data_IF_355518734120
#
_entry.id   IF_355518734120
#
_cell.length_a   1.000
_cell.length_b   1.000
_cell.length_c   1.000
_cell.angle_alpha   90.00
_cell.angle_beta   90.00
_cell.angle_gamma   90.00
#
_symmetry.space_group_name_H-M   'P 1'
#
loop_
_entity.id
_entity.type
_entity.pdbx_description
1 polymer ?
#
# COMPACT_ATOMS: atom_id res chain seq x y z
N UNK A 1 -17.82 26.45 -8.31
CA UNK A 1 -17.05 25.90 -7.60
C UNK A 1 -15.85 26.58 -7.15
N UNK A 2 -15.85 27.22 -5.86
CA UNK A 2 -14.76 27.32 -5.55
C UNK A 2 -14.02 26.38 -5.09
N UNK A 3 -12.75 26.55 -4.94
CA UNK A 3 -11.86 25.24 -4.27
C UNK A 3 -11.96 25.23 -2.69
N UNK A 4 -12.55 26.11 -1.95
CA UNK A 4 -13.17 26.55 -0.41
C UNK A 4 -14.81 25.06 -0.49
N UNK A 5 -14.93 25.44 -1.71
CA UNK A 5 -16.22 24.73 -1.52
C UNK A 5 -16.15 23.04 -1.70
N UNK A 6 -14.91 22.77 -1.65
CA UNK A 6 -14.45 21.21 -1.20
C UNK A 6 -14.12 20.69 0.08
N UNK A 7 -15.15 20.74 0.62
CA UNK A 7 -15.67 20.02 1.69
C UNK A 7 -14.20 19.02 2.21
N UNK A 8 -13.36 18.92 2.53
CA UNK A 8 -12.23 18.52 3.42
C UNK A 8 -13.35 17.76 4.29
N UNK A 9 -14.32 16.66 4.19
CA UNK A 9 -14.80 16.31 5.24
C UNK A 9 -13.56 14.96 5.65
N UNK A 10 -13.87 15.07 6.62
CA UNK A 10 -12.54 14.27 7.97
C UNK A 10 -12.64 12.77 7.27
N UNK A 11 -12.29 12.76 6.58
CA UNK A 11 -11.91 10.87 5.65
C UNK A 11 -11.80 9.97 7.24
N UNK A 12 -13.29 9.60 7.58
CA UNK A 12 -13.04 8.72 8.60
C UNK A 12 -12.70 7.06 8.30
N UNK A 13 -12.23 6.34 9.18
CA UNK A 13 -11.20 4.71 9.09
C UNK A 13 -13.03 4.28 8.14
N UNK A 14 -13.67 4.28 8.50
CA UNK A 14 -15.42 3.53 8.09
C UNK A 14 -15.02 3.67 6.56
N UNK A 15 -14.65 5.28 5.74
CA UNK A 15 -15.00 5.70 4.19
C UNK A 15 -13.84 5.08 3.81
N UNK A 16 -13.38 3.86 4.04
CA UNK A 16 -11.80 3.21 3.24
C UNK A 16 -12.08 2.07 3.06
N UNK A 17 -11.84 1.80 1.91
CA UNK A 17 -12.01 0.78 0.96
C UNK A 17 -11.04 -0.69 1.73
N UNK A 18 -11.42 -2.21 1.83
CA UNK A 18 -11.08 -2.93 2.63
C UNK A 18 -9.67 -2.70 2.48
N UNK A 19 -8.69 -2.63 0.91
CA UNK A 19 -7.36 -2.34 1.00
C UNK A 19 -6.57 -1.36 1.70
N UNK A 20 -7.38 -0.43 1.55
CA UNK A 20 -6.90 0.97 2.07
C UNK A 20 -6.72 0.98 3.79
N UNK A 21 -8.34 0.25 4.52
CA UNK A 21 -8.22 -0.01 5.52
C UNK A 21 -7.07 -1.30 6.35
N UNK A 22 -6.64 -1.98 5.66
CA UNK A 22 -5.44 -3.05 5.87
C UNK A 22 -4.44 -2.47 5.96
N UNK A 23 -3.68 -1.28 4.91
CA UNK A 23 -2.89 -0.91 4.95
C UNK A 23 -2.65 0.14 6.13
N UNK A 24 -3.63 1.05 6.63
CA UNK A 24 -3.60 1.56 7.78
C UNK A 24 -3.48 0.85 8.73
N UNK A 25 -4.01 -0.31 9.20
CA UNK A 25 -3.81 -1.08 10.04
C UNK A 25 -2.57 -1.38 10.42
N UNK A 26 -1.94 -1.24 9.34
CA UNK A 26 -0.11 -2.61 8.87
C UNK A 26 -0.08 -0.98 9.51
N UNK A 27 0.44 -0.07 9.00
CA UNK A 27 0.87 1.13 9.31
C UNK A 27 0.73 1.51 10.39
N UNK A 28 -0.42 1.60 11.36
CA UNK A 28 -0.21 2.28 12.63
C UNK A 28 0.20 0.86 13.30
N UNK A 29 0.26 -0.42 13.63
CA UNK A 29 1.11 -1.11 13.64
C UNK A 29 2.81 -1.53 13.48
N UNK A 30 3.04 -0.90 12.39
CA UNK A 30 4.80 -0.38 12.85
C UNK A 30 4.72 0.71 13.13
N UNK A 31 4.09 1.65 13.26
CA UNK A 31 4.30 2.91 14.12
C UNK A 31 4.56 2.96 15.54
N UNK A 32 3.60 2.41 15.84
CA UNK A 32 3.50 1.63 17.68
C UNK A 32 4.36 0.87 17.46
N UNK A 33 5.31 -0.15 16.67
CA UNK A 33 6.88 -1.01 17.30
C UNK A 33 7.73 0.26 17.32
N UNK A 34 7.98 1.23 16.44
CA UNK A 34 8.40 2.55 16.58
C UNK A 34 8.18 3.34 17.69
N UNK A 35 7.29 3.38 18.49
CA UNK A 35 7.25 4.29 19.63
C UNK A 35 7.41 3.41 20.43
N UNK A 36 7.38 2.13 20.49
CA UNK A 36 7.52 1.22 21.62
C UNK A 36 9.25 1.07 21.48
N UNK A 37 9.92 0.82 20.45
CA UNK A 37 11.25 0.79 20.48
C UNK A 37 12.10 2.00 20.95
N UNK A 38 11.58 3.72 20.68
CA UNK A 38 11.77 4.73 21.14
C UNK A 38 11.66 4.48 23.16
N UNK A 39 10.56 4.18 23.17
CA UNK A 39 10.38 4.20 24.34
C UNK A 39 11.15 3.11 25.37
N UNK A 40 11.25 2.22 24.96
CA UNK A 40 12.06 1.18 25.66
C UNK A 40 13.51 1.69 25.44
N UNK A 41 14.51 2.33 24.22
CA UNK A 41 15.40 2.79 24.05
C UNK A 41 15.94 3.98 25.17
N UNK A 42 14.95 4.99 25.27
CA UNK A 42 14.83 6.16 26.50
C UNK A 42 15.55 5.30 27.54
N UNK A 43 14.31 4.20 27.79
CA UNK A 43 14.47 3.76 29.25
C UNK A 43 15.62 2.43 29.15
N UNK A 44 16.31 1.62 28.54
CA UNK A 44 17.50 0.96 28.40
C UNK A 44 18.79 1.45 29.64
N UNK A 45 19.13 3.00 29.30
CA UNK A 45 20.09 3.59 30.14
C UNK A 45 19.43 3.73 31.86
N UNK A 46 18.20 3.93 32.30
CA UNK A 46 18.20 4.21 33.46
C UNK A 46 17.48 2.42 34.42
N UNK A 47 17.12 1.91 33.79
CA UNK A 47 16.79 0.28 34.32
C UNK A 47 18.22 -0.76 34.70
N UNK A 48 18.92 -0.44 34.65
CA UNK A 48 20.22 -0.92 35.00
C UNK A 48 19.89 -1.59 37.02
N UNK A 49 18.81 -2.56 36.92
CA UNK A 49 18.96 -3.14 38.09
C UNK A 49 20.02 -4.29 38.24
N UNK A 50 20.50 -4.20 39.29
CA UNK A 50 21.71 -4.80 39.60
C UNK A 50 21.59 -6.32 39.33
N UNK A 51 21.92 -6.89 38.34
CA UNK A 51 21.92 -8.54 38.33
C UNK A 51 20.99 -8.37 37.54
N UNK A 52 20.01 -7.80 36.53
CA UNK A 52 19.56 -7.92 35.03
C UNK A 52 20.05 -7.01 33.77
N UNK A 53 20.71 -7.51 32.98
CA UNK A 53 21.10 -6.75 31.76
C UNK A 53 19.61 -7.17 31.18
N UNK A 54 18.84 -6.18 31.62
CA UNK A 54 17.82 -6.19 30.34
C UNK A 54 17.87 -5.75 29.21
N UNK A 55 18.28 -6.38 28.14
CA UNK A 55 18.86 -5.84 26.91
C UNK A 55 17.43 -5.68 26.12
N UNK A 56 16.56 -4.38 26.52
CA UNK A 56 15.38 -4.20 25.96
C UNK A 56 15.65 -4.29 24.33
N UNK A 57 15.55 -5.41 23.46
CA UNK A 57 15.50 -5.29 22.00
C UNK A 57 15.12 -4.04 21.34
N UNK A 58 15.25 -3.02 21.84
CA UNK A 58 14.99 -1.50 21.19
C UNK A 58 15.54 -1.17 19.69
N UNK A 59 16.58 -2.21 19.26
CA UNK A 59 17.46 -1.14 18.20
C UNK A 59 16.92 -2.44 17.61
N UNK A 60 16.19 -3.24 17.51
CA UNK A 60 15.65 -4.37 16.34
C UNK A 60 14.57 -3.82 16.14
N UNK A 61 13.54 -3.55 17.19
CA UNK A 61 12.02 -3.20 17.17
C UNK A 61 12.10 -1.83 16.19
N UNK A 62 12.81 -0.51 16.57
CA UNK A 62 13.54 0.10 15.54
C UNK A 62 13.58 -0.15 14.48
N UNK A 63 14.99 -0.95 13.96
CA UNK A 63 15.21 -1.04 12.64
C UNK A 63 14.11 -1.44 12.04
N UNK A 64 13.15 -2.84 12.48
CA UNK A 64 12.03 -3.51 11.70
C UNK A 64 11.75 -2.84 11.49
N UNK A 65 10.39 -1.72 12.47
CA UNK A 65 9.58 -0.96 11.88
C UNK A 65 10.02 0.27 10.99
N UNK A 66 11.01 0.76 10.80
CA UNK A 66 11.74 1.11 9.78
C UNK A 66 11.29 0.83 8.35
N UNK A 67 12.20 -0.48 8.25
CA UNK A 67 12.05 -1.36 7.05
C UNK A 67 9.80 -1.30 6.58
N UNK A 68 9.68 -1.72 7.61
CA UNK A 68 8.07 -1.93 7.90
C UNK A 68 7.18 -0.82 6.92
N UNK A 69 7.84 -0.16 7.62
CA UNK A 69 7.15 1.94 7.37
C UNK A 69 7.75 1.92 5.55
N UNK A 70 8.76 1.66 5.43
CA UNK A 70 9.31 1.76 4.42
C UNK A 70 8.60 1.10 3.11
N UNK A 71 8.66 -0.26 3.59
CA UNK A 71 7.75 -1.24 2.65
C UNK A 71 6.22 -0.78 2.58
N UNK A 72 5.91 0.16 3.31
CA UNK A 72 4.29 0.32 2.93
C UNK A 72 4.31 1.18 2.34
N UNK A 73 4.77 2.27 2.74
CA UNK A 73 5.07 3.31 1.87
C UNK A 73 5.33 3.19 0.41
N UNK A 74 5.99 2.25 0.23
CA UNK A 74 6.56 2.23 -1.30
C UNK A 74 5.32 1.47 -1.81
N UNK A 75 4.48 0.54 -1.20
CA UNK A 75 3.89 -0.03 -1.83
C UNK A 75 1.92 0.64 -1.67
N UNK A 76 2.16 1.94 -0.49
CA UNK A 76 1.07 3.10 -1.08
C UNK A 76 1.52 3.76 -2.64
N UNK A 77 2.87 4.09 -2.42
CA UNK A 77 3.26 4.86 -3.77
C UNK A 77 2.74 3.81 -5.04
N UNK A 78 3.31 2.63 -5.27
CA UNK A 78 3.13 1.96 -6.32
C UNK A 78 1.26 1.39 -6.73
N UNK A 79 0.70 1.62 -5.21
CA UNK A 79 -0.52 1.47 -5.77
C UNK A 79 -1.22 2.78 -6.32
N UNK A 80 -0.82 4.15 -5.65
CA UNK A 80 -1.44 5.15 -6.42
C UNK A 80 -1.07 5.40 -7.64
N UNK A 81 0.27 5.39 -8.28
CA UNK A 81 0.54 4.97 -9.95
C UNK A 81 -0.26 4.32 -10.03
N UNK A 82 -0.93 3.43 -9.93
CA UNK A 82 -1.77 2.50 -10.86
C UNK A 82 -2.83 3.11 -11.54
N UNK A 83 -3.42 3.69 -10.01
CA UNK A 83 -4.41 4.64 -10.36
C UNK A 83 -4.36 6.09 -11.00
N UNK A 84 -3.16 6.35 -11.18
CA UNK A 84 -3.35 7.99 -11.86
C UNK A 84 -3.58 7.50 -13.56
N UNK A 85 -4.29 8.91 -13.79
CA UNK A 85 -4.78 8.57 -15.39
C UNK A 85 -4.58 8.01 -16.30
N UNK A 86 -2.76 8.19 -16.52
CA UNK A 86 -1.67 7.99 -17.56
C UNK A 86 -1.70 6.32 -17.30
N UNK A 87 -1.50 6.04 -16.38
CA UNK A 87 -1.25 4.42 -16.16
C UNK A 87 -2.64 3.75 -16.34
N UNK A 88 -3.41 4.31 -16.27
CA UNK A 88 -5.04 3.62 -16.76
C UNK A 88 -5.15 3.56 -18.17
N UNK A 89 -4.96 4.43 -18.61
CA UNK A 89 -4.87 4.42 -19.80
C UNK A 89 -4.01 3.47 -20.80
N UNK A 90 -2.66 3.24 -20.25
CA UNK A 90 -1.98 2.40 -20.42
C UNK A 90 -2.49 1.20 -20.59
N UNK A 91 -2.67 0.81 -19.07
CA UNK A 91 -3.75 -0.59 -18.98
C UNK A 91 -4.73 -1.14 -19.49
N UNK A 92 -5.41 0.46 -20.51
CA UNK A 92 -6.68 -0.22 -21.30
C UNK A 92 -6.34 -0.14 -22.60
N UNK A 93 -5.01 0.59 -22.75
CA UNK A 93 -4.69 0.24 -24.13
C UNK A 93 -3.95 -0.60 -24.53
N UNK A 94 -2.81 -1.61 -23.43
CA UNK A 94 -2.78 -3.17 -23.34
C UNK A 94 -3.70 -3.96 -23.41
N UNK A 95 -4.86 -4.28 -22.62
CA UNK A 95 -6.10 -4.78 -22.50
C UNK A 95 -6.83 -4.60 -24.36
N UNK A 96 -7.05 -3.63 -24.21
CA UNK A 96 -7.31 -3.71 -26.29
C UNK A 96 -6.34 -4.13 -27.11
N UNK A 97 -5.42 -4.00 -26.65
CA UNK A 97 -4.23 -5.10 -27.81
C UNK A 97 -4.51 -6.25 -27.49
N UNK A 98 -3.97 -6.79 -26.39
CA UNK A 98 -4.39 -8.19 -25.44
C UNK A 98 -5.47 -9.28 -26.02
N UNK A 99 -6.91 -7.97 -26.18
CA UNK A 99 -8.02 -8.29 -26.44
C UNK A 99 -8.17 -8.70 -27.95
N UNK A 100 -7.87 -7.80 -28.53
CA UNK A 100 -7.84 -7.96 -30.30
C UNK A 100 -6.67 -8.99 -30.91
N UNK A 101 -5.42 -9.25 -29.79
CA UNK A 101 -4.86 -10.92 -30.19
C UNK A 101 -5.25 -11.68 -30.11
N UNK A 102 -6.04 -11.60 -28.96
CA UNK A 102 -7.23 -13.07 -28.60
C UNK A 102 -8.27 -13.23 -29.77
N UNK A 103 -8.62 -11.84 -30.07
CA UNK A 103 -9.78 -12.09 -30.80
C UNK A 103 -9.33 -12.65 -32.65
N UNK A 104 -8.23 -12.22 -32.36
CA UNK A 104 -7.29 -12.46 -33.86
C UNK A 104 -6.92 -14.18 -34.00
N UNK A 105 -6.86 -14.46 -32.73
CA UNK A 105 -6.44 -16.37 -32.94
C UNK A 105 -7.57 -16.65 -32.09
N UNK A 106 -8.81 -16.52 -32.35
CA UNK A 106 -10.50 -17.27 -32.35
C UNK A 106 -10.10 -17.51 -34.11
N UNK A 107 -10.36 -18.92 -34.13
CA UNK A 107 -10.88 -19.49 -35.82
C UNK A 107 -12.31 -18.59 -35.89
N UNK A 108 -12.06 -17.51 -36.35
CA UNK A 108 -13.56 -17.39 -37.07
C UNK A 108 -14.33 -18.18 -38.06
N UNK A 109 -15.31 -18.82 -37.45
CA UNK A 109 -16.06 -19.79 -38.26
C UNK A 109 -15.96 -19.10 -39.74
N UNK A 110 -15.33 -19.46 -40.84
CA UNK A 110 -15.34 -19.40 -42.18
C UNK A 110 -16.61 -19.04 -42.92
N UNK A 111 -17.89 -19.88 -41.95
CA UNK A 111 -19.28 -20.23 -42.63
C UNK A 111 -19.98 -18.31 -42.46
N UNK A 112 -19.33 -17.58 -41.21
CA UNK A 112 -20.35 -16.74 -41.06
C UNK A 112 -19.71 -15.40 -41.69
N UNK A 113 -18.54 -15.55 -42.30
CA UNK A 113 -17.73 -14.59 -43.39
C UNK A 113 -17.99 -14.81 -44.68
N UNK A 114 -18.02 -16.02 -45.05
CA UNK A 114 -17.81 -16.29 -46.56
C UNK A 114 -19.53 -16.81 -46.89
N UNK A 115 -20.32 -16.58 -46.44
CA UNK A 115 -21.80 -16.90 -47.15
C UNK A 115 -21.93 -15.42 -48.24
N UNK A 116 -21.21 -15.49 -49.16
CA UNK A 116 -21.39 -14.65 -49.65
C UNK A 116 -22.68 -15.39 -50.96
#
# INVERSE_FOLDING_TARGET
LLPSDVTLDEMSYGDLNSPAQSWVRKYFFAKSKEMLGRVRGKFSGALKTPGAELTLEYDALLSESKDEVAKLVEELTLRLERLRNDKMLERKALEAENLNKSLGFRPMNPGTIFTI
#
